data_IF_469943347483
#
_entry.id   IF_469943347483
#
_cell.length_a   1.000
_cell.length_b   1.000
_cell.length_c   1.000
_cell.angle_alpha   90.00
_cell.angle_beta   90.00
_cell.angle_gamma   90.00
#
_symmetry.space_group_name_H-M   'P 1'
#
loop_
_entity.id
_entity.type
_entity.pdbx_description
1 polymer ?
#
# COMPACT_ATOMS: atom_id res chain seq x y z
N UNK A 1 -35.20 -9.48 -4.79
CA UNK A 1 -35.65 -8.09 -5.11
C UNK A 1 -34.90 -7.29 -3.89
N UNK A 2 -36.15 -6.75 -3.05
CA UNK A 2 -35.43 -5.74 -2.06
C UNK A 2 -34.79 -6.09 -0.96
N UNK A 3 -34.84 -7.75 -0.73
CA UNK A 3 -33.48 -8.28 -0.17
C UNK A 3 -32.57 -8.31 -0.68
N UNK A 4 -32.12 -8.42 -1.92
CA UNK A 4 -31.33 -8.67 -2.52
C UNK A 4 -30.39 -7.24 -2.89
N UNK A 5 -31.47 -6.46 -2.97
CA UNK A 5 -30.87 -5.11 -3.60
C UNK A 5 -30.46 -4.09 -1.97
N UNK A 6 -30.77 -4.55 -0.73
CA UNK A 6 -30.38 -4.35 0.57
C UNK A 6 -28.78 -5.47 0.27
N UNK A 7 -29.00 -6.47 0.17
CA UNK A 7 -27.46 -7.19 0.65
C UNK A 7 -26.25 -6.52 -0.50
N UNK A 8 -26.69 -6.32 -1.92
CA UNK A 8 -25.90 -5.65 -2.48
C UNK A 8 -25.46 -4.01 -2.39
N UNK A 9 -26.74 -3.20 -1.39
CA UNK A 9 -26.10 -1.47 -0.68
C UNK A 9 -25.31 -2.09 1.00
N UNK A 10 -25.25 -3.14 1.08
CA UNK A 10 -24.61 -3.59 2.72
C UNK A 10 -23.75 -4.07 2.12
N UNK A 11 -23.19 -4.57 0.69
CA UNK A 11 -22.15 -5.17 0.76
C UNK A 11 -20.98 -3.77 -0.45
N UNK A 12 -21.63 -3.06 -0.96
CA UNK A 12 -21.35 -1.71 -0.98
C UNK A 12 -21.02 -1.18 -0.28
N UNK A 13 -21.00 -1.61 1.48
CA UNK A 13 -20.80 -0.29 2.96
C UNK A 13 -19.48 -0.68 2.29
N UNK A 14 -18.31 0.66 1.79
CA UNK A 14 -16.87 0.51 1.27
C UNK A 14 -16.20 0.66 3.28
N UNK A 15 -16.60 0.02 3.71
CA UNK A 15 -16.58 0.19 5.29
C UNK A 15 -15.20 -0.85 5.92
N UNK A 16 -16.08 -1.72 5.55
CA UNK A 16 -14.82 -3.30 6.17
C UNK A 16 -13.22 -3.03 5.57
N UNK A 17 -13.07 -2.70 4.40
CA UNK A 17 -11.72 -2.78 3.80
C UNK A 17 -10.96 -1.60 4.25
N UNK A 18 -11.36 -0.41 4.32
CA UNK A 18 -11.11 0.95 4.63
C UNK A 18 -11.14 0.97 5.77
N UNK A 19 -11.65 0.29 7.19
CA UNK A 19 -11.64 0.24 8.19
C UNK A 19 -10.90 -0.85 8.52
N UNK A 20 -10.25 -1.94 7.98
CA UNK A 20 -9.37 -2.55 7.72
C UNK A 20 -7.63 -1.92 7.79
N UNK A 21 -7.70 -1.32 7.05
CA UNK A 21 -6.17 -0.26 6.89
C UNK A 21 -6.25 0.71 7.99
N UNK A 22 -7.30 1.28 8.21
CA UNK A 22 -7.36 2.29 9.46
C UNK A 22 -6.76 1.41 10.79
N UNK A 23 -7.31 0.55 11.08
CA UNK A 23 -7.29 -0.15 12.40
C UNK A 23 -5.97 -1.11 12.36
N UNK A 24 -5.59 -1.67 10.78
CA UNK A 24 -3.75 -1.92 10.72
C UNK A 24 -2.88 -0.32 11.32
N UNK A 25 -3.34 0.78 10.72
CA UNK A 25 -2.03 1.60 11.12
C UNK A 25 -2.41 2.01 12.87
N UNK A 26 -3.67 1.95 13.25
CA UNK A 26 -3.74 2.17 14.61
C UNK A 26 -2.98 0.82 15.38
N UNK A 27 -2.63 -0.03 14.63
CA UNK A 27 -2.12 -1.14 15.53
C UNK A 27 -3.18 -2.02 16.21
N UNK A 28 -4.47 -2.25 15.82
CA UNK A 28 -5.58 -2.75 16.02
C UNK A 28 -5.52 -4.33 15.13
N UNK A 29 -4.76 -4.70 15.60
CA UNK A 29 -4.61 -6.35 15.17
C UNK A 29 -5.41 -7.01 14.99
N UNK A 30 -6.04 -7.37 15.73
CA UNK A 30 -7.06 -8.37 15.96
C UNK A 30 -8.45 -7.85 15.40
N UNK A 31 -8.57 -6.39 15.52
CA UNK A 31 -10.06 -5.99 14.72
C UNK A 31 -9.30 -6.19 12.86
N UNK A 32 -8.10 -5.45 13.00
CA UNK A 32 -7.87 -5.04 11.64
C UNK A 32 -7.69 -6.60 10.90
N UNK A 33 -7.22 -7.76 11.44
CA UNK A 33 -7.32 -9.49 10.93
C UNK A 33 -9.14 -9.64 10.93
N UNK A 34 -9.58 -9.22 11.39
CA UNK A 34 -11.36 -9.46 11.13
C UNK A 34 -12.40 -8.87 10.47
N UNK A 35 -12.00 -7.45 9.82
CA UNK A 35 -11.81 -6.53 9.04
C UNK A 35 -11.90 -7.40 7.94
N UNK A 36 -10.62 -7.58 7.64
CA UNK A 36 -10.05 -7.73 6.42
C UNK A 36 -10.39 -9.40 6.12
N UNK A 37 -10.78 -10.88 6.78
CA UNK A 37 -11.44 -11.81 6.57
C UNK A 37 -12.73 -11.42 6.20
N UNK A 38 -13.48 -10.53 6.78
CA UNK A 38 -14.63 -9.99 6.25
C UNK A 38 -14.92 -9.20 4.76
N UNK A 39 -14.00 -8.66 4.68
CA UNK A 39 -13.48 -8.00 3.55
C UNK A 39 -13.51 -8.80 2.57
N UNK A 40 -12.81 -9.74 2.85
CA UNK A 40 -12.31 -11.17 1.60
C UNK A 40 -13.59 -12.20 1.41
N UNK A 41 -14.45 -12.20 2.44
CA UNK A 41 -15.94 -12.57 1.75
C UNK A 41 -16.84 -11.98 1.30
N UNK A 42 -16.76 -10.60 1.33
CA UNK A 42 -17.74 -9.57 0.38
C UNK A 42 -17.37 -9.36 -0.62
N UNK A 43 -15.96 -9.25 -0.83
CA UNK A 43 -15.20 -8.96 -2.09
C UNK A 43 -14.09 -9.98 -2.19
N UNK A 44 -14.57 -11.41 -2.80
CA UNK A 44 -13.66 -12.64 -3.16
C UNK A 44 -13.01 -12.59 -3.91
N UNK A 45 -11.11 -12.10 -3.89
CA UNK A 45 -10.27 -11.77 -4.58
C UNK A 45 -10.06 -12.94 -5.77
N UNK A 46 -10.57 -14.13 -5.57
CA UNK A 46 -10.61 -15.07 -6.75
C UNK A 46 -12.04 -15.16 -7.15
N UNK A 47 -12.11 -15.03 -8.69
CA UNK A 47 -12.97 -15.56 -9.31
C UNK A 47 -14.38 -15.76 -9.66
N UNK A 48 -14.27 -14.03 -9.53
CA UNK A 48 -15.82 -13.80 -10.26
C UNK A 48 -16.33 -13.21 -11.48
N UNK A 49 -16.81 -13.97 -12.45
CA UNK A 49 -16.63 -13.14 -14.26
C UNK A 49 -17.13 -11.78 -13.93
N UNK A 50 -17.55 -10.86 -12.92
CA UNK A 50 -18.21 -9.76 -12.71
C UNK A 50 -16.87 -8.77 -12.66
N UNK A 51 -15.69 -9.15 -12.79
CA UNK A 51 -14.37 -8.37 -12.72
C UNK A 51 -14.44 -7.39 -13.09
N UNK A 52 -15.08 -6.32 -13.57
CA UNK A 52 -14.23 -4.72 -13.90
C UNK A 52 -13.25 -4.31 -12.57
N UNK A 53 -12.62 -4.42 -13.29
CA UNK A 53 -11.08 -3.94 -12.16
C UNK A 53 -11.56 -2.68 -10.88
N UNK A 54 -12.13 -3.03 -10.29
CA UNK A 54 -12.35 -1.83 -8.77
C UNK A 54 -11.53 -1.98 -7.95
N UNK A 55 -9.99 -1.47 -8.49
CA UNK A 55 -8.93 -1.11 -7.95
C UNK A 55 -9.30 -0.55 -6.57
N UNK A 56 -10.17 -0.08 -6.06
CA UNK A 56 -9.94 0.66 -5.22
C UNK A 56 -10.14 -0.33 -4.04
N UNK A 57 -11.13 -1.47 -3.86
CA UNK A 57 -10.84 -2.14 -2.64
C UNK A 57 -9.93 -3.18 -3.03
N UNK A 58 -9.43 -3.59 -3.81
CA UNK A 58 -8.27 -4.15 -3.60
C UNK A 58 -7.42 -3.48 -3.55
N UNK A 59 -6.84 -2.30 -3.44
CA UNK A 59 -5.83 -1.85 -2.97
C UNK A 59 -6.13 -1.58 -1.89
N UNK A 60 -6.90 -0.79 -1.08
CA UNK A 60 -7.22 -1.05 0.54
C UNK A 60 -7.08 -2.52 1.08
N UNK A 61 -7.25 -3.80 0.36
CA UNK A 61 -6.95 -5.33 0.79
C UNK A 61 -5.66 -5.28 0.98
N UNK A 62 -4.74 -4.80 -0.08
CA UNK A 62 -3.60 -5.00 -0.70
C UNK A 62 -2.89 -4.79 0.73
N UNK A 63 -3.23 -2.84 1.11
CA UNK A 63 -2.61 -1.99 1.71
C UNK A 63 -2.59 -3.03 3.51
N UNK A 64 -3.99 -3.25 3.71
CA UNK A 64 -4.11 -4.14 4.71
C UNK A 64 -3.47 -5.37 5.39
N UNK A 65 -3.16 -6.36 4.03
CA UNK A 65 -2.61 -7.44 3.83
C UNK A 65 -0.70 -6.89 4.30
N UNK A 66 -0.55 -5.85 3.54
CA UNK A 66 0.93 -5.86 3.75
C UNK A 66 1.02 -5.17 4.96
N UNK A 67 0.49 -3.76 5.60
CA UNK A 67 0.82 -3.62 7.24
C UNK A 67 0.30 -5.33 8.44
N UNK A 68 0.09 -6.02 7.99
CA UNK A 68 -0.63 -7.50 8.76
C UNK A 68 0.45 -8.28 8.09
N UNK A 69 1.04 -8.30 7.34
CA UNK A 69 1.91 -9.37 6.95
C UNK A 69 1.37 -11.00 6.03
N UNK A 70 -0.05 -10.12 5.95
CA UNK A 70 -0.49 -11.64 5.48
C UNK A 70 -0.01 -11.85 4.07
N UNK A 71 0.84 -12.80 3.36
CA UNK A 71 1.43 -12.95 2.30
C UNK A 71 0.43 -13.35 1.11
N UNK A 72 -0.44 -14.59 1.80
CA UNK A 72 -1.15 -14.88 0.68
C UNK A 72 -2.24 -14.23 -0.06
N UNK A 73 -3.10 -13.27 0.89
CA UNK A 73 -3.33 -12.36 0.00
C UNK A 73 -3.09 -11.26 -0.66
N UNK A 74 -1.80 -10.50 -0.40
CA UNK A 74 -1.07 -10.18 -0.91
C UNK A 74 -0.22 -10.25 -2.34
N UNK A 75 -0.02 -11.90 -2.58
CA UNK A 75 0.31 -12.43 -3.50
C UNK A 75 -0.76 -12.46 -4.81
N UNK A 76 -2.19 -12.56 -4.17
CA UNK A 76 -3.32 -13.13 -5.10
C UNK A 76 -3.58 -11.31 -5.67
N UNK A 77 -3.44 -9.93 -4.59
CA UNK A 77 -3.53 -8.93 -5.32
C UNK A 77 -2.70 -8.60 -5.94
N UNK A 78 -1.53 -8.42 -5.86
CA UNK A 78 -0.02 -8.10 -6.27
C UNK A 78 -0.72 -8.91 -8.14
N UNK A 79 -0.50 -10.30 -7.71
CA UNK A 79 -0.65 -10.83 -9.16
C UNK A 79 -1.47 -10.00 -10.23
N UNK A 80 -2.78 -9.67 -9.46
CA UNK A 80 -4.16 -8.86 -10.06
C UNK A 80 -3.97 -7.45 -10.63
N UNK A 81 -3.20 -7.03 -9.62
CA UNK A 81 -3.12 -5.37 -9.80
C UNK A 81 -1.50 -4.89 -10.64
N UNK A 82 -0.56 -6.09 -11.01
CA UNK A 82 0.41 -5.91 -11.56
C UNK A 82 -0.09 -5.17 -13.38
N UNK A 83 -1.10 -6.17 -13.77
CA UNK A 83 -1.42 -5.85 -15.04
C UNK A 83 -2.60 -4.92 -15.02
N UNK A 84 -2.73 -4.05 -13.98
CA UNK A 84 -3.69 -2.65 -14.19
C UNK A 84 -3.44 -1.79 -15.18
N UNK A 85 -3.91 -1.05 -16.04
CA UNK A 85 -3.50 0.15 -16.69
C UNK A 85 -4.00 1.61 -16.11
N UNK A 86 -4.24 1.38 -15.02
CA UNK A 86 -4.24 2.93 -14.10
C UNK A 86 -3.24 2.89 -13.29
N UNK A 87 -3.03 4.22 -12.51
CA UNK A 87 -1.85 4.24 -11.71
C UNK A 87 -2.53 4.71 -10.52
N UNK A 88 -3.71 5.08 -10.68
CA UNK A 88 -4.04 5.84 -9.04
C UNK A 88 -5.53 5.15 -9.19
N UNK A 89 -6.09 5.26 -7.69
CA UNK A 89 -7.53 4.28 -7.42
C UNK A 89 -8.51 5.05 -7.52
N UNK A 90 -8.60 6.45 -8.38
CA UNK A 90 -9.39 7.38 -8.31
C UNK A 90 -9.56 8.35 -7.22
N UNK A 91 -10.99 9.19 -7.02
CA UNK A 91 -11.11 9.99 -6.46
C UNK A 91 -11.55 9.86 -4.83
N UNK A 92 -12.22 8.23 -4.44
CA UNK A 92 -12.56 7.48 -3.33
C UNK A 92 -11.23 7.13 -2.31
N UNK A 93 -10.35 7.02 -2.65
CA UNK A 93 -8.78 6.63 -1.58
C UNK A 93 -7.85 6.86 -2.88
N UNK A 94 -7.04 8.57 -2.53
CA UNK A 94 -6.72 9.33 -3.49
C UNK A 94 -5.07 8.66 -2.79
N UNK A 95 -4.17 6.81 -3.99
CA UNK A 95 -3.33 6.57 -3.83
C UNK A 95 -2.83 6.09 -5.28
N UNK A 96 -1.35 5.74 -5.01
CA UNK A 96 -0.25 5.06 -6.33
C UNK A 96 -0.54 3.62 -6.04
N UNK A 97 -1.11 3.18 -7.34
CA UNK A 97 -1.23 1.83 -7.28
C UNK A 97 0.13 1.42 -7.54
N UNK A 98 1.40 1.51 -7.79
CA UNK A 98 2.38 1.37 -7.97
C UNK A 98 3.18 0.95 -6.56
N UNK A 99 2.91 1.87 -6.04
CA UNK A 99 3.53 1.99 -4.61
C UNK A 99 3.48 0.65 -3.65
N UNK A 100 1.59 0.47 -3.48
CA UNK A 100 1.32 -0.07 -3.01
C UNK A 100 1.70 -1.79 -3.79
N UNK A 101 1.97 -1.81 -4.89
CA UNK A 101 2.74 -3.18 -5.36
C UNK A 101 3.90 -3.14 -4.96
N UNK A 102 4.98 -2.05 -5.15
CA UNK A 102 6.03 -2.20 -4.58
C UNK A 102 6.07 -2.86 -2.96
N UNK A 103 5.55 -2.11 -1.79
CA UNK A 103 5.45 -2.77 -0.68
C UNK A 103 5.09 -4.24 -0.85
N UNK A 104 3.68 -4.71 -1.56
CA UNK A 104 3.35 -5.73 -1.73
C UNK A 104 4.79 -7.09 -2.44
N UNK A 105 5.34 -6.83 -3.26
CA UNK A 105 6.19 -7.58 -3.54
C UNK A 105 7.73 -7.12 -2.53
N UNK A 106 7.80 -5.98 -1.62
CA UNK A 106 9.18 -6.05 -0.75
C UNK A 106 8.52 -7.38 0.57
N UNK A 107 7.07 -7.70 0.64
CA UNK A 107 6.40 -8.30 1.43
C UNK A 107 6.40 -9.66 1.46
N UNK A 108 6.70 -10.14 0.00
CA UNK A 108 6.93 -11.22 -0.59
C UNK A 108 8.12 -11.32 -0.48
N UNK A 109 9.27 -10.83 -0.77
CA UNK A 109 10.81 -11.15 -0.86
C UNK A 109 11.45 -10.78 -2.88
N UNK A 110 10.46 -10.28 -3.02
CA UNK A 110 10.73 -9.83 -4.23
C UNK A 110 10.53 -8.70 -4.66
N UNK A 111 12.27 -8.23 -4.21
CA UNK A 111 12.77 -7.17 -3.53
C UNK A 111 13.32 -6.34 -5.34
N UNK A 112 13.60 -6.96 -6.07
CA UNK A 112 14.33 -6.46 -7.86
C UNK A 112 12.93 -5.85 -8.05
N UNK A 113 11.18 -6.37 -8.15
CA UNK A 113 10.42 -6.02 -8.19
C UNK A 113 9.45 -4.93 -7.36
N UNK A 114 10.01 -4.82 -6.18
CA UNK A 114 9.63 -3.97 -5.70
C UNK A 114 10.51 -2.27 -5.76
N UNK A 115 11.32 -2.42 -5.78
CA UNK A 115 11.96 -1.61 -6.89
C UNK A 115 11.91 -1.07 -7.81
N UNK A 116 11.37 -2.01 -8.46
CA UNK A 116 10.82 -1.21 -9.87
C UNK A 116 9.77 -0.49 -10.03
N UNK A 117 8.22 -1.48 -9.24
CA UNK A 117 7.12 -0.75 -8.79
C UNK A 117 7.49 0.46 -7.98
N UNK A 118 8.29 0.79 -7.06
CA UNK A 118 8.85 2.02 -6.33
C UNK A 118 9.13 3.14 -6.97
N UNK A 119 10.05 2.79 -8.15
CA UNK A 119 10.78 3.72 -8.94
C UNK A 119 9.43 4.38 -9.82
N UNK A 120 8.24 3.55 -10.35
CA UNK A 120 7.65 3.94 -11.13
C UNK A 120 6.66 4.65 -10.21
N UNK A 121 6.07 4.38 -9.39
CA UNK A 121 5.53 5.31 -8.40
C UNK A 121 6.17 6.54 -7.84
N UNK A 122 7.41 7.03 -7.84
CA UNK A 122 7.93 8.07 -7.51
C UNK A 122 7.53 9.06 -8.94
N UNK A 123 8.10 7.94 -10.15
CA UNK A 123 7.84 8.64 -11.55
C UNK A 123 6.44 9.22 -11.84
N UNK A 124 5.27 8.45 -11.42
CA UNK A 124 3.65 8.94 -11.41
C UNK A 124 3.37 10.12 -10.78
N UNK A 125 3.89 10.20 -9.04
CA UNK A 125 3.90 10.99 -7.88
C UNK A 125 4.44 12.47 -8.62
N UNK A 126 5.45 11.80 -9.01
CA UNK A 126 6.01 13.17 -9.76
C UNK A 126 5.89 14.17 -10.74
N UNK A 127 5.04 13.60 -11.69
CA UNK A 127 4.32 14.01 -12.38
C UNK A 127 3.03 14.36 -12.33
N UNK A 128 2.44 14.05 -11.42
CA UNK A 128 1.05 14.46 -10.83
C UNK A 128 1.32 15.35 -9.63
N UNK A 129 2.67 15.77 -9.33
CA UNK A 129 2.50 16.62 -8.16
C UNK A 129 2.11 16.00 -6.97
N UNK A 130 1.74 14.58 -6.61
CA UNK A 130 1.17 14.22 -5.64
C UNK A 130 2.46 13.88 -4.33
N UNK A 131 2.42 14.76 -3.63
CA UNK A 131 3.08 15.09 -2.71
C UNK A 131 3.08 13.92 -1.59
N UNK A 132 1.81 13.63 -1.11
CA UNK A 132 2.06 12.84 -0.08
C UNK A 132 2.17 11.16 -0.11
N UNK A 133 2.32 10.58 -1.42
CA UNK A 133 2.78 9.57 -2.16
C UNK A 133 3.78 9.49 -2.98
N UNK A 134 4.32 11.05 -2.97
CA UNK A 134 6.07 10.78 -3.63
C UNK A 134 6.50 10.48 -2.40
N UNK A 135 6.62 10.99 -0.99
CA UNK A 135 7.16 10.81 0.12
C UNK A 135 6.77 9.57 0.69
N UNK A 136 5.53 8.71 0.55
CA UNK A 136 5.48 7.17 0.94
C UNK A 136 6.07 6.17 0.19
N UNK A 137 6.61 6.61 -1.71
CA UNK A 137 7.23 5.63 -2.18
C UNK A 137 8.69 5.85 -2.11
N UNK A 138 9.06 7.04 -1.67
CA UNK A 138 10.70 7.41 -1.64
C UNK A 138 11.33 5.95 -0.09
N UNK A 139 10.06 6.77 0.63
CA UNK A 139 10.28 5.78 1.64
C UNK A 139 10.49 4.09 1.56
N UNK A 140 9.13 3.86 1.13
CA UNK A 140 9.39 2.76 0.24
C UNK A 140 10.59 2.00 -0.46
N UNK A 141 10.96 3.00 -1.54
CA UNK A 141 12.64 2.53 -1.70
C UNK A 141 13.84 2.52 -1.28
N UNK A 142 13.44 3.65 -0.15
CA UNK A 142 14.93 3.79 0.76
C UNK A 142 15.03 2.52 1.70
N UNK A 143 13.88 1.72 2.24
CA UNK A 143 14.06 1.02 3.22
C UNK A 143 14.58 -0.38 2.08
N UNK A 144 13.58 -1.06 1.17
CA UNK A 144 14.26 -1.63 0.44
C UNK A 144 15.93 -1.58 -0.22
N UNK A 145 16.44 -0.60 -0.66
CA UNK A 145 17.70 -0.30 -0.84
C UNK A 145 18.81 -0.76 0.17
N UNK A 146 18.01 -0.17 1.26
CA UNK A 146 18.63 -0.37 2.55
C UNK A 146 19.19 -1.63 3.54
N UNK A 147 17.91 -1.95 3.16
CA UNK A 147 17.77 -3.73 3.74
C UNK A 147 18.45 -4.68 3.01
N UNK A 148 18.44 -4.59 1.43
CA UNK A 148 18.58 -5.59 0.42
C UNK A 148 19.86 -5.36 -0.79
N UNK A 149 20.06 -4.23 -0.77
CA UNK A 149 20.82 -3.26 -1.74
C UNK A 149 22.33 -2.67 -0.95
N UNK A 150 23.56 -3.32 -0.60
CA UNK A 150 24.28 -2.80 0.31
C UNK A 150 25.34 -1.54 -0.75
N UNK A 151 25.01 -1.88 -1.88
CA UNK A 151 26.02 -0.92 -2.76
C UNK A 151 25.32 0.35 -3.04
N UNK A 152 24.25 0.48 -2.99
CA UNK A 152 22.80 1.45 -3.10
C UNK A 152 22.59 2.36 -1.66
N UNK A 153 23.51 2.09 -1.05
CA UNK A 153 23.11 2.96 0.63
C UNK A 153 23.24 4.03 0.53
N UNK A 154 24.04 4.73 -0.12
CA UNK A 154 23.96 6.33 -0.47
C UNK A 154 22.80 7.03 -0.67
N UNK A 155 21.91 6.42 -1.55
CA UNK A 155 21.01 6.47 -2.55
C UNK A 155 19.63 6.24 -1.59
N UNK A 156 19.57 4.49 -0.92
CA UNK A 156 18.95 4.94 0.15
C UNK A 156 18.99 6.09 0.91
N UNK A 157 19.63 6.54 1.71
CA UNK A 157 19.77 7.71 2.46
C UNK A 157 19.62 8.70 1.78
N UNK A 158 19.34 9.40 0.45
CA UNK A 158 18.67 10.50 -0.17
C UNK A 158 17.58 10.26 -0.29
N UNK A 159 16.67 9.19 -0.58
CA UNK A 159 15.44 9.07 -0.41
C UNK A 159 14.42 8.47 0.77
N UNK A 160 15.28 8.41 2.41
CA UNK A 160 15.18 8.68 3.33
C UNK A 160 15.26 10.40 3.64
N UNK A 161 16.20 10.91 3.54
CA UNK A 161 16.31 12.26 3.75
C UNK A 161 14.99 13.45 3.25
N UNK A 162 14.84 12.90 2.17
CA UNK A 162 13.88 13.33 1.23
C UNK A 162 12.36 13.01 1.62
N UNK A 163 12.24 11.97 2.15
CA UNK A 163 11.16 11.61 2.70
C UNK A 163 10.40 11.79 4.01
N UNK A 164 11.51 12.01 4.94
CA UNK A 164 11.58 13.09 6.44
C UNK A 164 11.35 14.43 6.24
N UNK A 165 12.28 15.06 5.26
CA UNK A 165 11.83 16.78 5.22
C UNK A 165 10.29 16.40 4.55
N UNK A 166 9.81 16.08 4.16
CA UNK A 166 8.55 16.11 3.41
C UNK A 166 7.52 15.86 4.57
N UNK A 167 7.58 14.56 5.04
CA UNK A 167 6.76 13.74 6.58
C UNK A 167 6.56 15.35 7.39
N UNK A 168 7.85 15.86 7.58
CA UNK A 168 8.01 17.04 9.08
C UNK A 168 6.90 18.14 8.19
N UNK A 169 7.35 18.69 6.60
CA UNK A 169 6.48 19.45 6.03
C UNK A 169 5.32 19.38 6.05
N UNK A 170 4.43 18.38 6.18
CA UNK A 170 3.09 17.97 6.02
C UNK A 170 2.61 17.19 6.89
N UNK A 171 3.00 17.47 8.77
CA UNK A 171 2.81 16.75 9.51
C UNK A 171 2.49 15.14 9.56
N UNK A 172 3.15 14.42 8.76
CA UNK A 172 2.40 13.11 8.43
C UNK A 172 3.17 11.90 9.90
N UNK A 173 3.05 12.50 10.94
CA UNK A 173 3.79 11.86 12.38
C UNK A 173 3.75 10.67 12.21
N UNK A 174 3.30 9.36 11.57
CA UNK A 174 3.44 8.08 11.52
C UNK A 174 4.57 7.57 11.03
N UNK A 175 4.55 8.57 9.37
CA UNK A 175 5.41 7.97 8.66
C UNK A 175 6.62 8.69 8.87
N UNK A 176 6.41 10.39 9.18
CA UNK A 176 7.98 10.50 9.75
C UNK A 176 8.73 9.84 10.83
N UNK A 177 8.00 9.31 11.83
CA UNK A 177 8.42 8.22 12.57
C UNK A 177 9.28 7.04 12.41
N UNK A 178 8.53 6.21 11.30
CA UNK A 178 8.72 5.27 10.34
C UNK A 178 10.04 5.19 9.73
N UNK A 179 10.07 6.83 9.05
CA UNK A 179 11.55 6.91 8.19
C UNK A 179 12.61 7.22 9.28
N UNK A 180 12.29 8.15 10.56
CA UNK A 180 13.10 7.91 11.25
C UNK A 180 13.81 7.08 12.01
N UNK A 181 12.79 6.00 12.43
CA UNK A 181 13.61 4.65 12.97
C UNK A 181 14.64 3.99 11.93
N UNK A 182 14.42 4.05 10.80
CA UNK A 182 15.02 3.40 9.44
C UNK A 182 16.65 3.60 9.77
N UNK A 183 16.72 5.33 9.75
CA UNK A 183 18.05 6.51 9.47
C UNK A 183 18.88 6.02 10.74
N UNK A 184 18.16 5.75 12.15
CA UNK A 184 18.73 5.70 13.54
C UNK A 184 19.12 4.35 13.51
N UNK A 185 18.61 3.05 13.08
CA UNK A 185 18.99 2.04 12.30
C UNK A 185 20.80 2.10 12.26
N UNK A 186 20.92 3.00 11.37
CA UNK A 186 22.34 3.29 11.05
C UNK A 186 23.33 3.87 11.79
N UNK A 187 23.02 4.34 12.97
CA UNK A 187 23.69 5.17 13.71
C UNK A 187 24.09 4.30 14.98
N UNK A 188 23.50 3.13 15.27
CA UNK A 188 23.89 2.41 16.44
C UNK A 188 24.84 0.95 15.85
#
# INVERSE_FOLDING_TARGET
MVDEALQLANSYAPVQWTLAVCSAYMGREKEAVELLEQSMTIYPVAGSEQDEINTFPSVCILEASVLLKHKEIAETLFERLKSTTVSTTGMWWLTCIPRHLGGAAALLERYDEAKEHFEEAITVCTDMRFRPELALSRLGLGEVLLDHYPDEKPEALEHLDFAIKEFREMKMQPSLERALRRKDILKA
#
